data_IF_326312232459
#
_entry.id   IF_326312232459
#
_cell.length_a   1.000
_cell.length_b   1.000
_cell.length_c   1.000
_cell.angle_alpha   90.00
_cell.angle_beta   90.00
_cell.angle_gamma   90.00
#
_symmetry.space_group_name_H-M   'P 1'
#
loop_
_entity.id
_entity.type
_entity.pdbx_description
1 polymer ?
#
# COMPACT_ATOMS: atom_id res chain seq x y z
N UNK A 1 7.87 9.29 10.97
CA UNK A 1 7.39 8.12 10.22
C UNK A 1 7.25 7.26 11.88
N UNK A 2 5.73 6.62 12.42
CA UNK A 2 5.48 6.45 13.54
C UNK A 2 6.69 5.14 14.05
N UNK A 3 7.55 4.48 13.27
CA UNK A 3 8.28 3.74 14.28
C UNK A 3 7.05 2.44 14.08
N UNK A 4 5.94 2.30 13.79
CA UNK A 4 4.84 1.29 14.27
C UNK A 4 4.42 0.67 12.52
N UNK A 5 5.16 -0.47 12.65
CA UNK A 5 4.37 -1.63 11.40
C UNK A 5 3.12 -1.82 10.28
N UNK A 6 1.92 -1.59 11.70
CA UNK A 6 0.89 -1.16 11.48
C UNK A 6 -0.21 0.00 11.12
N UNK A 7 -0.69 0.17 10.60
CA UNK A 7 -1.92 1.50 10.42
C UNK A 7 -3.05 1.22 10.20
N UNK A 8 -3.89 2.35 10.65
CA UNK A 8 -5.41 1.94 10.54
C UNK A 8 -5.54 3.31 9.45
N UNK A 9 -6.37 3.71 8.49
CA UNK A 9 -6.72 5.00 7.37
C UNK A 9 -7.77 4.64 7.20
N UNK A 10 -8.68 5.70 6.62
CA UNK A 10 -9.68 5.70 5.45
C UNK A 10 -9.35 6.73 4.57
N UNK A 11 -9.69 6.08 3.20
CA UNK A 11 -9.77 6.71 1.98
C UNK A 11 -10.90 7.87 1.87
N UNK A 12 -10.49 8.35 0.39
CA UNK A 12 -11.56 9.42 0.49
C UNK A 12 -12.99 8.98 0.28
N UNK A 13 -13.38 7.50 -0.28
CA UNK A 13 -14.73 7.34 -0.24
C UNK A 13 -15.10 6.88 1.17
N UNK A 14 -14.45 7.10 2.10
CA UNK A 14 -14.82 6.52 3.84
C UNK A 14 -14.34 5.20 4.18
N UNK A 15 -13.70 4.61 3.40
CA UNK A 15 -13.36 3.48 3.49
C UNK A 15 -12.00 2.62 4.44
N UNK A 16 -12.26 2.27 5.49
CA UNK A 16 -11.30 1.97 6.57
C UNK A 16 -10.08 0.48 5.78
N UNK A 17 -9.09 0.73 6.04
CA UNK A 17 -7.87 0.12 5.54
C UNK A 17 -7.27 -0.05 6.55
N UNK A 18 -7.11 -1.69 7.05
CA UNK A 18 -5.69 -1.89 8.02
C UNK A 18 -4.71 -2.39 7.80
N UNK A 19 -3.33 -1.81 7.57
CA UNK A 19 -2.26 -1.96 6.81
C UNK A 19 -1.50 -2.53 7.74
N UNK A 20 -0.17 -3.81 6.93
CA UNK A 20 0.91 -3.42 7.45
C UNK A 20 2.10 -3.03 6.17
N UNK A 21 3.53 -2.66 7.08
CA UNK A 21 4.61 -2.16 6.14
C UNK A 21 5.58 -2.89 6.06
N UNK A 22 5.56 -3.41 4.35
CA UNK A 22 6.40 -4.43 4.09
C UNK A 22 7.37 -3.52 3.48
N UNK A 23 8.98 -3.93 3.40
CA UNK A 23 10.09 -3.88 2.82
C UNK A 23 9.56 -4.72 1.44
N UNK A 24 9.67 -5.24 1.19
CA UNK A 24 9.24 -6.26 -0.16
C UNK A 24 7.89 -6.98 -0.28
N UNK A 25 7.35 -7.01 -1.48
CA UNK A 25 5.80 -8.07 -1.48
C UNK A 25 6.21 -8.47 -3.08
N UNK A 26 7.15 -9.72 -3.34
CA UNK A 26 7.24 -10.12 -4.45
C UNK A 26 6.28 -10.67 -5.09
N UNK A 27 5.22 -11.12 -4.79
CA UNK A 27 4.02 -11.67 -4.79
C UNK A 27 2.76 -10.26 -5.85
N UNK A 28 3.01 -9.60 -5.69
CA UNK A 28 2.72 -8.41 -6.24
C UNK A 28 3.23 -7.72 -7.31
N UNK A 29 1.78 -7.53 -7.98
CA UNK A 29 2.39 -6.71 -9.55
C UNK A 29 1.44 -5.16 -9.14
N UNK A 30 1.92 -3.80 -9.97
CA UNK A 30 1.79 -2.70 -10.01
C UNK A 30 0.60 -2.08 -10.97
N UNK A 31 -0.55 -1.51 -10.37
CA UNK A 31 -1.32 -1.20 -12.00
C UNK A 31 -1.90 0.36 -11.45
N UNK A 32 -1.90 1.16 -13.11
CA UNK A 32 -2.53 2.43 -12.87
C UNK A 32 -1.25 3.11 -12.86
N UNK A 33 -1.81 4.53 -12.75
CA UNK A 33 -0.49 6.16 -12.45
C UNK A 33 0.15 5.73 -11.13
N UNK A 34 1.16 6.14 -10.95
CA UNK A 34 1.24 6.89 -9.52
C UNK A 34 0.83 8.56 -9.23
N UNK A 35 0.53 8.17 -7.75
CA UNK A 35 -0.46 9.57 -7.23
C UNK A 35 0.15 9.62 -6.10
N UNK A 36 0.24 11.06 -5.89
CA UNK A 36 0.64 11.70 -4.72
C UNK A 36 -0.79 11.77 -3.92
N UNK A 37 -1.82 12.43 -4.83
CA UNK A 37 -3.14 12.65 -4.04
C UNK A 37 -3.17 12.03 -2.86
N UNK A 38 -3.88 12.16 -1.60
CA UNK A 38 -4.34 11.70 -0.80
C UNK A 38 -3.49 10.76 -0.28
N UNK A 39 -2.19 10.55 -0.20
CA UNK A 39 -1.59 9.98 0.27
C UNK A 39 -1.43 9.91 1.95
N UNK A 40 -1.79 8.74 2.26
CA UNK A 40 -1.79 8.70 3.84
C UNK A 40 -0.35 8.89 4.52
N UNK A 41 0.85 8.46 3.54
CA UNK A 41 2.60 8.72 4.00
C UNK A 41 2.68 10.34 3.20
N UNK A 42 2.90 11.49 4.28
CA UNK A 42 3.16 12.98 3.32
C UNK A 42 4.51 12.56 2.99
N UNK A 43 4.33 13.10 1.37
CA UNK A 43 5.83 13.04 0.58
C UNK A 43 5.99 11.75 -0.14
N UNK A 44 5.28 10.88 -0.03
CA UNK A 44 5.27 9.26 -0.13
C UNK A 44 4.28 9.46 -1.56
N UNK A 45 4.63 9.46 -3.00
CA UNK A 45 3.81 8.84 -3.75
C UNK A 45 3.00 7.85 -3.78
N UNK A 46 1.66 6.99 -4.10
CA UNK A 46 1.75 5.62 -4.14
C UNK A 46 1.02 5.17 -5.45
N UNK A 47 1.24 3.75 -5.24
CA UNK A 47 0.19 3.00 -6.71
C UNK A 47 -0.30 1.56 -6.55
N UNK A 48 -1.31 1.56 -6.82
CA UNK A 48 -2.10 0.27 -6.47
C UNK A 48 -1.16 -1.22 -6.65
N UNK A 49 -1.54 -1.46 -5.72
CA UNK A 49 -0.59 -3.05 -5.82
C UNK A 49 -1.72 -4.19 -5.53
N UNK A 50 -1.56 -4.98 -6.63
CA UNK A 50 -2.72 -6.25 -6.76
C UNK A 50 -1.62 -7.46 -6.76
N UNK A 51 -2.62 -8.89 -6.47
CA UNK A 51 -2.12 -10.69 -6.63
C UNK A 51 -0.99 -10.45 -7.82
N UNK A 52 0.01 -10.15 -8.39
CA UNK A 52 0.44 -11.12 -9.82
C UNK A 52 -0.71 -12.54 -10.73
N UNK A 53 -0.84 -12.81 -9.60
CA UNK A 53 -1.42 -14.24 -10.06
C UNK A 53 -2.99 -13.82 -10.16
N UNK A 54 -3.75 -13.90 -9.22
CA UNK A 54 -5.23 -13.52 -9.35
C UNK A 54 -5.80 -11.85 -9.42
N UNK A 55 -5.06 -10.73 -9.41
CA UNK A 55 -5.42 -9.41 -9.78
C UNK A 55 -6.24 -8.88 -8.57
N UNK A 56 -6.20 -9.69 -6.82
CA UNK A 56 -6.95 -9.27 -5.91
C UNK A 56 -6.20 -8.03 -5.83
N UNK A 57 -6.91 -7.08 -5.06
CA UNK A 57 -6.06 -5.92 -4.37
C UNK A 57 -5.71 -6.25 -3.12
N UNK A 58 -4.31 -5.66 -3.11
CA UNK A 58 -3.37 -6.22 -1.57
C UNK A 58 -3.27 -5.02 -1.23
N UNK A 59 -3.01 -3.73 -1.86
CA UNK A 59 -2.92 -2.56 -1.08
C UNK A 59 -2.21 -1.73 -1.82
N UNK A 60 -0.80 -1.11 -1.32
CA UNK A 60 0.01 -0.14 -2.10
C UNK A 60 1.22 -0.32 -1.75
N UNK A 61 2.16 0.05 -3.32
CA UNK A 61 3.67 0.62 -2.92
C UNK A 61 3.72 2.14 -2.65
N UNK A 62 4.31 2.44 -1.96
CA UNK A 62 4.67 3.99 -1.68
C UNK A 62 6.25 3.96 -2.03
N UNK A 63 6.24 5.53 -2.47
CA UNK A 63 7.70 5.83 -3.27
C UNK A 63 7.97 7.25 -2.87
N UNK A 64 9.28 7.12 -2.37
CA UNK A 64 9.71 8.37 -2.15
C UNK A 64 11.16 8.36 -2.23
N UNK A 65 11.99 9.59 -3.11
CA UNK A 65 13.35 9.74 -2.95
C UNK A 65 14.42 8.73 -3.26
N UNK A 66 13.60 7.86 -4.03
CA UNK A 66 14.70 6.28 -4.20
C UNK A 66 14.48 5.21 -2.93
N UNK A 67 13.15 5.48 -2.12
CA UNK A 67 13.16 4.70 -1.13
C UNK A 67 11.24 4.17 -1.20
N UNK A 68 11.12 2.90 -0.79
CA UNK A 68 9.98 2.30 -1.15
C UNK A 68 9.95 0.90 -0.05
N UNK A 69 8.49 1.34 -0.34
CA UNK A 69 7.34 0.00 0.96
C UNK A 69 6.33 -0.27 0.35
N UNK A 70 5.68 -1.14 0.91
CA UNK A 70 4.20 -1.35 0.71
C UNK A 70 3.44 -1.83 1.66
N UNK A 71 2.31 -0.67 2.05
CA UNK A 71 1.01 -1.02 2.78
C UNK A 71 -0.04 -2.42 1.99
N UNK A 72 -0.19 -2.94 2.76
CA UNK A 72 -0.75 -4.35 2.26
C UNK A 72 -1.78 -4.67 3.30
N UNK A 73 -2.90 -4.33 2.88
CA UNK A 73 -4.13 -4.72 3.68
C UNK A 73 -4.01 -6.33 4.13
N UNK A 74 -4.27 -5.80 5.85
CA UNK A 74 -3.74 -7.01 6.56
C UNK A 74 -4.79 -8.52 6.56
N UNK A 75 -6.41 -7.71 5.97
CA UNK A 75 -7.02 -8.76 5.90
C UNK A 75 -6.96 -9.80 4.22
N UNK A 76 -6.08 -9.05 3.26
CA UNK A 76 -5.73 -9.60 2.48
C UNK A 76 -4.76 -10.48 2.12
N UNK A 77 -4.37 -10.70 2.62
CA UNK A 77 -2.67 -11.45 3.06
C UNK A 77 -3.64 -12.80 4.01
N UNK A 78 -3.43 -13.78 3.05
CA UNK A 78 -3.62 -14.81 3.10
C UNK A 78 -3.05 -15.99 3.33
N UNK A 79 -2.91 -16.38 4.67
CA UNK A 79 -1.47 -17.55 5.07
C UNK A 79 -1.95 -18.68 4.55
#
# INVERSE_FOLDING_TARGET
>A
MSGAHEHTFVNPAGIVHHLGCFVAAPGCAHVGSTEEAFSWFPGWSWQVAVCGSCRTHMGWIFRCGGDQFHGLILAALKM
#
